data_IF_979593969839
#
_entry.id   IF_979593969839
#
_cell.length_a   1.000
_cell.length_b   1.000
_cell.length_c   1.000
_cell.angle_alpha   90.00
_cell.angle_beta   90.00
_cell.angle_gamma   90.00
#
_symmetry.space_group_name_H-M   'P 1'
#
loop_
_entity.id
_entity.type
_entity.pdbx_description
1 polymer ?
#
# COMPACT_ATOMS: atom_id res chain seq x y z
N UNK A 1 -12.31 -11.08 5.11
CA UNK A 1 -11.46 -10.43 4.86
C UNK A 1 -10.53 -10.21 3.55
N UNK A 2 -10.67 -9.43 3.06
CA UNK A 2 -9.92 -8.66 1.68
C UNK A 2 -8.85 -8.30 1.54
N UNK A 3 -7.98 -9.44 1.57
CA UNK A 3 -6.44 -9.19 1.20
C UNK A 3 -6.50 -9.71 -0.34
N UNK A 4 -5.79 -8.41 -1.22
CA UNK A 4 -5.74 -8.47 -2.75
C UNK A 4 -4.16 -8.16 -2.79
N UNK A 5 -3.76 -8.75 -3.85
CA UNK A 5 -2.69 -8.41 -4.39
C UNK A 5 -3.16 -7.11 -5.45
N UNK A 6 -2.11 -6.02 -4.71
CA UNK A 6 -2.87 -4.54 -6.38
C UNK A 6 -1.65 -4.41 -6.85
N UNK A 7 -1.53 -3.39 -7.59
CA UNK A 7 -0.72 -3.05 -8.16
C UNK A 7 -0.47 -1.37 -8.28
N UNK A 8 0.78 -0.88 -7.55
CA UNK A 8 0.46 0.67 -7.67
C UNK A 8 1.35 1.32 -8.72
N UNK A 9 0.40 2.13 -8.61
CA UNK A 9 0.25 3.08 -9.99
C UNK A 9 0.97 4.23 -10.28
N UNK A 10 0.25 4.91 -8.98
CA UNK A 10 1.65 6.28 -8.80
C UNK A 10 1.41 6.60 -7.73
N UNK A 11 2.34 7.40 -6.88
CA UNK A 11 2.60 7.85 -5.79
C UNK A 11 2.77 9.44 -5.57
N UNK A 12 1.34 9.83 -5.10
CA UNK A 12 1.40 11.33 -4.94
C UNK A 12 2.49 11.94 -4.33
N UNK A 13 2.60 13.14 -4.00
CA UNK A 13 3.52 13.85 -3.19
C UNK A 13 3.04 14.04 -1.77
N UNK A 14 3.97 13.68 -1.08
CA UNK A 14 4.00 13.47 0.48
C UNK A 14 2.79 15.05 1.18
N UNK A 15 1.61 14.41 1.64
CA UNK A 15 1.02 15.68 2.66
C UNK A 15 1.28 15.05 3.79
N UNK A 16 2.60 15.93 4.37
CA UNK A 16 2.86 15.91 5.77
C UNK A 16 3.89 14.63 5.78
N UNK A 17 3.59 13.36 6.13
CA UNK A 17 3.95 12.36 6.73
C UNK A 17 3.41 11.17 6.11
N UNK A 18 2.44 11.64 4.93
CA UNK A 18 1.87 10.33 4.27
C UNK A 18 1.97 10.28 2.55
N UNK A 19 2.20 9.19 2.41
CA UNK A 19 1.86 8.91 0.99
C UNK A 19 0.49 8.42 0.30
N UNK A 20 0.18 9.42 -0.54
CA UNK A 20 -1.23 8.92 -1.21
C UNK A 20 -0.71 8.34 -2.53
N UNK A 21 -1.51 6.87 -2.41
CA UNK A 21 -0.93 5.55 -3.33
C UNK A 21 -2.12 5.75 -4.30
N UNK A 22 -2.30 5.56 -5.54
CA UNK A 22 -3.10 5.14 -6.39
C UNK A 22 -3.06 3.62 -7.07
N UNK A 23 -3.76 2.72 -6.43
CA UNK A 23 -3.71 1.20 -6.91
C UNK A 23 -4.36 0.76 -7.45
N UNK A 24 -4.15 -0.43 -8.41
CA UNK A 24 -4.96 -0.75 -9.45
C UNK A 24 -5.19 -2.70 -8.58
N UNK A 25 -6.68 -2.70 -9.04
CA UNK A 25 -6.85 -4.19 -8.00
C UNK A 25 -7.15 -5.12 -9.42
N UNK A 26 -7.65 -4.33 -10.15
CA UNK A 26 -7.26 -5.12 -11.86
C UNK A 26 -9.18 -5.00 -12.01
N UNK A 27 -10.42 -4.78 -11.34
CA UNK A 27 -11.19 -5.08 -11.40
C UNK A 27 -11.89 -3.33 -11.13
N UNK A 28 -11.23 -2.59 -10.45
CA UNK A 28 -11.35 -1.23 -10.12
C UNK A 28 -9.86 -0.77 -9.99
N UNK A 29 -10.16 0.32 -9.49
CA UNK A 29 -8.94 1.33 -8.73
C UNK A 29 -9.30 2.28 -6.89
N UNK A 30 -8.80 2.17 -6.26
CA UNK A 30 -8.34 2.53 -5.17
C UNK A 30 -7.41 3.45 -4.81
N UNK A 31 -7.68 4.37 -3.94
CA UNK A 31 -6.69 5.47 -3.46
C UNK A 31 -6.78 5.39 -2.04
N UNK A 32 -5.29 4.56 -1.21
CA UNK A 32 -5.29 4.63 0.18
C UNK A 32 -4.36 5.84 0.55
N UNK A 33 -4.11 5.88 2.00
CA UNK A 33 -3.06 7.14 2.66
C UNK A 33 -2.14 5.63 3.34
N UNK A 34 -0.72 6.44 3.60
CA UNK A 34 -0.05 5.70 4.61
C UNK A 34 0.97 6.10 4.79
N UNK A 35 1.76 6.15 5.94
CA UNK A 35 2.58 6.80 6.65
C UNK A 35 4.24 5.80 6.47
N UNK A 36 4.28 5.85 5.07
CA UNK A 36 5.67 5.14 4.60
C UNK A 36 6.67 5.55 4.04
N UNK A 37 6.37 7.20 4.30
CA UNK A 37 7.24 8.20 3.90
C UNK A 37 8.85 8.03 4.21
N UNK A 38 9.06 7.54 5.36
CA UNK A 38 10.01 7.39 6.13
C UNK A 38 11.21 6.19 5.61
N UNK A 39 10.46 5.02 4.96
CA UNK A 39 11.09 4.09 4.64
C UNK A 39 11.09 4.05 2.76
N UNK A 40 10.17 4.51 2.36
CA UNK A 40 10.59 4.42 0.95
C UNK A 40 10.18 5.84 -0.03
N UNK A 41 10.97 5.82 -1.08
CA UNK A 41 10.65 6.89 -2.24
C UNK A 41 9.98 6.36 -2.91
N UNK A 42 8.89 7.29 -3.68
CA UNK A 42 8.02 7.26 -4.40
C UNK A 42 8.15 6.59 -5.71
N UNK A 43 9.41 6.64 -6.06
CA UNK A 43 10.07 5.69 -7.46
C UNK A 43 10.12 3.92 -7.10
N UNK A 44 10.44 4.06 -5.64
CA UNK A 44 10.14 2.62 -5.04
C UNK A 44 9.16 1.94 -5.08
N UNK A 45 8.00 2.72 -5.32
CA UNK A 45 6.60 1.68 -4.87
C UNK A 45 5.95 1.85 -6.33
N UNK A 46 6.12 2.78 -7.19
CA UNK A 46 5.54 2.75 -8.77
C UNK A 46 5.86 1.61 -9.21
N UNK A 47 4.71 0.75 -9.97
CA UNK A 47 4.83 -0.03 -10.73
C UNK A 47 4.89 -1.59 -9.45
N UNK A 48 4.99 -1.71 -8.49
CA UNK A 48 5.22 -2.63 -7.80
C UNK A 48 4.06 -3.68 -7.20
N UNK A 49 4.30 -4.61 -6.81
CA UNK A 49 2.78 -5.17 -6.22
C UNK A 49 2.45 -5.34 -4.85
N UNK A 50 1.81 -4.63 -4.00
CA UNK A 50 1.88 -5.17 -2.73
C UNK A 50 0.47 -5.65 -1.97
N UNK A 51 0.21 -6.55 -0.93
CA UNK A 51 -0.57 -6.67 -0.36
C UNK A 51 -1.22 -5.84 0.22
N UNK A 52 -2.89 -5.63 -0.27
CA UNK A 52 -3.83 -4.46 0.58
C UNK A 52 -4.64 -4.96 1.10
N UNK A 53 -5.27 -4.68 2.34
CA UNK A 53 -6.90 -5.39 3.20
C UNK A 53 -7.71 -4.35 2.51
N UNK A 54 -8.78 -4.39 1.99
CA UNK A 54 -9.54 -3.45 1.05
C UNK A 54 -11.30 -3.46 1.62
N UNK A 55 -11.25 -4.29 2.72
CA UNK A 55 -12.89 -4.18 3.30
C UNK A 55 -12.80 -3.86 4.50
N UNK A 56 -12.21 -2.52 4.54
CA UNK A 56 -11.90 -1.76 5.34
C UNK A 56 -13.25 -0.35 5.49
N UNK A 57 -13.80 0.07 6.38
CA UNK A 57 -14.38 1.41 6.30
C UNK A 57 -13.36 2.56 5.86
N UNK A 58 -13.62 3.26 4.79
CA UNK A 58 -13.11 4.60 4.44
C UNK A 58 -12.70 5.32 5.34
N UNK A 59 -11.12 5.51 5.40
CA UNK A 59 -11.23 6.21 6.43
C UNK A 59 -10.06 8.10 6.11
N UNK A 60 -10.18 8.89 6.57
CA UNK A 60 -9.93 10.41 5.98
C UNK A 60 -8.41 10.61 7.15
N UNK A 61 -8.01 11.02 6.15
CA UNK A 61 -6.01 11.60 6.29
C UNK A 61 -5.96 12.49 5.92
N UNK A 62 -6.34 14.10 6.61
CA UNK A 62 -6.10 15.50 6.13
C UNK A 62 -6.87 15.70 4.68
N UNK A 63 -7.99 15.16 5.28
CA UNK A 63 -9.13 15.08 4.36
C UNK A 63 -8.80 15.02 3.06
N UNK A 64 -8.29 13.65 2.98
CA UNK A 64 -8.30 12.53 1.62
C UNK A 64 -8.40 11.28 2.41
N UNK A 65 -9.36 10.13 1.71
CA UNK A 65 -10.14 9.36 1.90
C UNK A 65 -9.32 8.45 1.56
N UNK A 66 -9.40 7.37 2.48
CA UNK A 66 -8.31 6.30 1.93
C UNK A 66 -9.17 5.02 2.37
N UNK A 67 -9.02 4.16 1.22
CA UNK A 67 -10.19 3.25 0.67
C UNK A 67 -9.14 1.71 1.31
N UNK A 68 -8.91 1.34 1.97
CA UNK A 68 -8.00 0.35 2.41
C UNK A 68 -6.72 0.50 3.07
N UNK A 69 -6.32 -0.26 3.27
CA UNK A 69 -4.68 -0.74 3.94
C UNK A 69 -3.45 -1.48 3.43
N UNK A 70 -2.23 -0.59 3.46
CA UNK A 70 -1.44 -1.91 3.25
C UNK A 70 -0.90 -2.81 4.39
N UNK A 71 -0.26 -3.64 3.97
CA UNK A 71 0.68 -4.48 4.62
C UNK A 71 1.81 -4.68 5.50
N UNK A 72 2.51 -4.16 6.45
CA UNK A 72 3.59 -4.08 6.40
C UNK A 72 4.26 -5.03 7.23
N UNK A 73 5.18 -5.61 7.10
CA UNK A 73 6.59 -6.00 8.06
C UNK A 73 6.98 -5.38 8.79
N UNK A 74 7.41 -4.79 10.40
CA UNK A 74 7.99 -3.96 11.20
C UNK A 74 8.93 -4.55 11.82
N UNK A 75 10.03 -4.61 12.10
CA UNK A 75 10.98 -5.04 13.11
C UNK A 75 10.41 -4.55 14.35
N UNK A 76 11.18 -5.77 15.59
CA UNK A 76 10.42 -5.88 16.36
C UNK A 76 11.45 -4.54 17.34
N UNK A 77 12.77 -4.59 16.65
CA UNK A 77 13.90 -3.92 17.45
C UNK A 77 13.64 -2.13 17.40
N UNK A 78 13.07 -1.46 18.50
CA UNK A 78 12.81 -0.21 18.36
C UNK A 78 13.66 0.84 18.23
N UNK A 79 15.10 0.20 18.05
CA UNK A 79 16.58 1.16 17.78
C UNK A 79 16.69 1.02 16.61
N UNK A 80 16.06 0.13 15.34
CA UNK A 80 16.16 -0.03 14.44
C UNK A 80 14.91 -0.03 13.80
N UNK A 81 14.67 1.10 13.15
CA UNK A 81 13.35 1.50 12.75
C UNK A 81 13.30 0.76 10.83
N UNK A 82 12.99 -0.55 11.03
CA UNK A 82 12.64 -1.22 9.52
C UNK A 82 11.29 -1.50 9.10
N UNK A 83 10.88 -1.05 7.95
CA UNK A 83 9.28 -1.66 7.57
C UNK A 83 9.88 -1.98 6.23
N UNK A 84 9.32 -3.40 5.99
CA UNK A 84 8.73 -3.53 4.36
C UNK A 84 7.71 -4.18 4.13
N UNK A 85 6.87 -3.61 2.91
CA UNK A 85 5.45 -3.96 2.28
C UNK A 85 5.50 -5.20 2.26
N UNK A 86 4.21 -5.88 2.15
CA UNK A 86 4.39 -6.92 2.13
C UNK A 86 4.10 -7.64 0.30
N UNK A 87 4.65 -8.58 -0.24
CA UNK A 87 4.42 -8.56 -2.13
C UNK A 87 4.56 -10.11 -2.00
N UNK A 88 4.69 -9.96 -3.25
CA UNK A 88 4.40 -11.28 -3.73
C UNK A 88 5.74 -11.90 -4.21
N UNK A 89 6.23 -13.47 -3.83
CA UNK A 89 7.33 -13.92 -4.57
C UNK A 89 7.43 -14.15 -5.83
N UNK A 90 5.93 -14.34 -6.52
CA UNK A 90 6.20 -14.63 -7.81
C UNK A 90 5.22 -13.33 -8.52
N UNK A 91 5.88 -12.95 -8.88
CA UNK A 91 5.62 -11.58 -9.78
C UNK A 91 4.93 -11.33 -10.77
N UNK A 92 4.32 -12.80 -11.24
CA UNK A 92 3.27 -12.95 -12.63
C UNK A 92 2.24 -13.45 -11.89
N UNK A 93 1.99 -13.27 -10.38
CA UNK A 93 0.12 -13.36 -10.49
C UNK A 93 -0.24 -12.11 -10.64
N UNK A 94 -1.42 -12.22 -11.14
CA UNK A 94 -2.17 -11.11 -11.79
C UNK A 94 -2.85 -9.93 -10.61
N UNK A 95 -2.32 -8.63 -10.55
CA UNK A 95 -3.44 -7.88 -9.55
C UNK A 95 -4.54 -8.39 -9.85
N UNK A 96 -5.78 -8.35 -8.57
CA UNK A 96 -6.79 -8.67 -8.26
C UNK A 96 -6.42 -10.22 -7.81
N UNK A 97 -5.61 -10.53 -7.57
CA UNK A 97 -5.82 -12.05 -6.92
C UNK A 97 -6.18 -11.88 -5.57
N UNK A 98 -6.50 -13.00 -5.23
CA UNK A 98 -7.08 -12.68 -3.90
C UNK A 98 -5.88 -13.37 -2.86
N UNK A 99 -6.03 -13.76 -1.73
CA UNK A 99 -4.61 -13.86 -0.84
C UNK A 99 -5.61 -14.58 0.73
N UNK A 100 -5.36 -15.87 0.93
CA UNK A 100 -6.39 -16.73 1.44
C UNK A 100 -5.49 -17.36 2.63
#
# INVERSE_FOLDING_TARGET
RDLIVTGVQTCALPIYKLYILSLDLGYEKRTIVSSIREFYRPEELEGKKIVVLCNLKPAKFRGVPSNGMLLAAESPDTRKESLTLLTVMDGSIPIGSRIH
#
